data_IF_249543370672
#
_entry.id   IF_249543370672
#
_cell.length_a   1.000
_cell.length_b   1.000
_cell.length_c   1.000
_cell.angle_alpha   90.00
_cell.angle_beta   90.00
_cell.angle_gamma   90.00
#
_symmetry.space_group_name_H-M   'P 1'
#
loop_
_entity.id
_entity.type
_entity.pdbx_description
1 polymer ?
#
# COMPACT_ATOMS: atom_id res chain seq x y z
N UNK A 1 23.03 11.82 34.01
CA UNK A 1 24.59 12.07 33.86
C UNK A 1 24.74 12.13 32.19
N UNK A 2 26.20 12.96 32.20
CA UNK A 2 26.63 13.22 30.76
C UNK A 2 27.84 12.28 30.36
N UNK A 3 27.57 11.98 29.13
CA UNK A 3 28.30 11.58 28.19
C UNK A 3 28.28 11.23 26.68
N UNK A 4 28.52 11.91 25.61
CA UNK A 4 29.50 12.51 25.65
C UNK A 4 29.68 12.25 23.61
N UNK A 5 29.71 13.81 22.97
CA UNK A 5 29.85 14.04 21.72
C UNK A 5 30.84 13.08 21.25
N UNK A 6 30.57 12.53 19.51
CA UNK A 6 32.03 12.25 18.99
C UNK A 6 31.32 13.01 17.42
N UNK A 7 32.12 13.68 16.80
CA UNK A 7 32.20 14.78 15.02
C UNK A 7 33.24 13.45 14.76
N UNK A 8 32.59 13.39 13.23
CA UNK A 8 33.80 13.24 12.32
C UNK A 8 33.11 13.99 10.48
N UNK A 9 33.99 14.16 10.27
CA UNK A 9 33.72 15.23 8.79
C UNK A 9 34.94 14.12 8.02
N UNK A 10 34.31 14.01 6.88
CA UNK A 10 35.44 13.50 5.93
C UNK A 10 34.56 13.44 4.59
N UNK A 11 35.57 14.42 3.34
CA UNK A 11 35.45 14.43 2.04
C UNK A 11 36.69 13.63 1.38
N UNK A 12 36.44 13.17 0.28
CA UNK A 12 37.17 12.75 -0.86
C UNK A 12 36.43 12.01 -2.00
N UNK A 13 36.74 12.57 -3.38
CA UNK A 13 35.95 12.47 -4.49
C UNK A 13 37.35 11.58 -5.42
N UNK A 14 36.57 10.71 -5.88
CA UNK A 14 37.33 9.57 -7.27
C UNK A 14 35.67 9.12 -7.58
N UNK A 15 35.60 9.49 -9.54
CA UNK A 15 36.35 10.03 -10.90
C UNK A 15 36.21 8.45 -11.52
N UNK A 16 35.46 8.22 -12.16
CA UNK A 16 35.40 7.99 -13.78
C UNK A 16 35.69 5.85 -13.96
N UNK A 17 35.55 5.59 -14.52
CA UNK A 17 34.89 5.38 -16.13
C UNK A 17 33.80 4.02 -16.00
N UNK A 18 32.44 4.27 -17.02
CA UNK A 18 32.47 4.25 -18.47
C UNK A 18 33.03 3.14 -19.51
N UNK A 19 31.96 2.27 -20.39
CA UNK A 19 31.89 1.46 -21.09
C UNK A 19 30.78 1.04 -21.62
N UNK A 20 30.22 0.50 -22.31
CA UNK A 20 29.75 1.47 -24.02
C UNK A 20 28.92 0.45 -24.70
N UNK A 21 28.12 0.78 -25.48
CA UNK A 21 27.44 0.71 -26.79
C UNK A 21 27.09 -1.04 -26.91
N UNK A 22 25.70 -0.75 -27.53
CA UNK A 22 25.19 -1.91 -28.70
C UNK A 22 23.66 -1.61 -29.16
N UNK A 23 23.97 -0.66 -30.10
CA UNK A 23 22.33 -0.53 -30.51
C UNK A 23 22.28 -1.21 -31.98
N UNK A 24 21.07 -1.37 -32.75
CA UNK A 24 20.98 -1.71 -33.70
C UNK A 24 19.53 -1.83 -34.07
N UNK A 25 19.34 -0.93 -35.18
CA UNK A 25 17.95 -0.73 -35.74
C UNK A 25 17.88 -1.58 -37.10
N UNK A 26 17.04 -2.17 -37.20
CA UNK A 26 16.47 -3.02 -38.47
C UNK A 26 15.69 -2.23 -39.69
N UNK A 27 15.84 -2.24 -40.39
CA UNK A 27 14.65 -1.44 -41.71
C UNK A 27 14.05 -2.23 -41.83
N UNK A 28 13.01 -2.01 -42.24
CA UNK A 28 11.67 -2.62 -43.53
C UNK A 28 10.80 -1.83 -43.90
N UNK A 29 11.09 -1.09 -45.23
CA UNK A 29 10.29 -0.27 -46.09
C UNK A 29 9.60 -1.65 -47.14
N UNK A 30 8.57 -1.50 -46.95
CA UNK A 30 7.23 -1.81 -48.44
C UNK A 30 5.82 -1.41 -48.09
N UNK A 31 5.36 -0.99 -48.74
CA UNK A 31 3.86 -0.77 -48.68
C UNK A 31 3.20 -1.73 -48.64
N UNK A 32 1.66 -1.33 -48.13
CA UNK A 32 0.85 -2.29 -48.25
C UNK A 32 -0.44 -1.21 -47.76
N UNK A 33 -2.03 -1.23 -48.68
CA UNK A 33 -3.26 0.05 -48.46
C UNK A 33 -4.03 -0.64 -47.17
N UNK A 34 -4.15 0.52 -47.06
CA UNK A 34 -5.76 1.00 -46.18
C UNK A 34 -6.94 0.04 -46.71
N UNK A 35 -8.33 -0.22 -45.97
CA UNK A 35 -9.09 0.70 -44.94
C UNK A 35 -9.47 0.44 -43.83
N UNK A 36 -10.03 1.21 -43.29
CA UNK A 36 -11.58 1.49 -42.40
C UNK A 36 -11.31 0.50 -41.44
N UNK A 37 -12.15 0.31 -39.93
CA UNK A 37 -12.81 1.51 -39.20
C UNK A 37 -13.10 1.81 -38.04
N UNK A 38 -13.47 3.15 -37.48
CA UNK A 38 -14.74 3.53 -36.31
C UNK A 38 -14.04 3.29 -34.94
N UNK A 39 -13.62 4.22 -33.94
CA UNK A 39 -14.17 4.79 -33.16
C UNK A 39 -15.05 3.87 -32.21
N UNK A 40 -14.49 3.96 -30.81
CA UNK A 40 -15.28 4.28 -29.97
C UNK A 40 -14.17 5.13 -28.68
N UNK A 41 -14.58 6.40 -28.22
CA UNK A 41 -14.58 6.78 -27.17
C UNK A 41 -14.33 6.44 -25.70
N UNK A 42 -13.77 6.14 -25.08
CA UNK A 42 -14.10 6.03 -23.29
C UNK A 42 -13.61 7.20 -22.44
N UNK A 43 -14.00 8.23 -22.47
CA UNK A 43 -13.72 9.02 -21.26
C UNK A 43 -13.59 8.42 -19.71
N UNK A 44 -12.97 7.84 -19.72
CA UNK A 44 -12.34 7.64 -17.96
C UNK A 44 -12.79 9.07 -17.40
N UNK A 45 -12.96 8.99 -16.25
CA UNK A 45 -13.31 9.77 -15.37
C UNK A 45 -11.48 10.74 -14.48
N UNK A 46 -11.49 11.92 -14.86
CA UNK A 46 -10.10 11.83 -14.28
C UNK A 46 -9.61 11.52 -12.77
N UNK A 47 -9.51 10.62 -12.39
CA UNK A 47 -8.45 10.17 -11.39
C UNK A 47 -7.91 11.37 -10.49
N UNK A 48 -8.58 11.82 -9.14
CA UNK A 48 -7.62 12.43 -8.37
C UNK A 48 -6.84 12.25 -8.30
N UNK A 49 -5.40 13.45 -8.59
CA UNK A 49 -3.91 12.81 -8.51
C UNK A 49 -3.11 12.79 -7.22
N UNK A 50 -4.02 11.39 -6.61
CA UNK A 50 -3.35 10.98 -5.41
C UNK A 50 -1.79 10.31 -5.77
N UNK A 51 -1.07 11.55 -5.04
CA UNK A 51 0.74 11.38 -5.09
C UNK A 51 1.20 9.47 -4.49
N UNK A 52 1.28 8.32 -5.79
CA UNK A 52 1.94 7.28 -5.33
C UNK A 52 2.97 7.46 -4.11
N UNK A 53 2.81 6.64 -3.23
CA UNK A 53 3.40 6.90 -2.01
C UNK A 53 4.39 6.01 -2.40
N UNK A 54 5.70 6.87 -1.93
CA UNK A 54 7.67 6.50 -2.42
C UNK A 54 7.97 5.00 -1.89
N UNK A 55 8.86 4.29 -2.79
CA UNK A 55 8.89 3.42 -2.77
C UNK A 55 9.14 2.73 -1.23
N UNK A 56 8.67 1.52 -0.77
CA UNK A 56 8.93 1.59 0.98
C UNK A 56 8.20 1.94 1.74
N UNK A 57 7.48 2.67 1.33
CA UNK A 57 6.15 3.75 2.36
C UNK A 57 4.93 2.27 2.25
N UNK A 58 4.24 2.08 3.35
CA UNK A 58 2.88 1.45 3.14
C UNK A 58 2.12 2.21 1.97
N UNK A 59 1.00 1.83 2.38
CA UNK A 59 0.44 2.03 1.05
C UNK A 59 -1.26 1.65 1.98
N UNK A 60 -2.18 1.92 2.07
CA UNK A 60 -3.87 1.83 2.32
C UNK A 60 -4.89 2.23 1.04
N UNK A 61 -5.64 1.94 1.28
CA UNK A 61 -6.53 1.94 0.12
C UNK A 61 -7.72 1.59 0.79
N UNK A 62 -8.88 2.32 1.42
CA UNK A 62 -10.53 1.97 1.25
C UNK A 62 -11.56 2.46 0.79
N UNK A 63 -12.10 1.76 0.57
CA UNK A 63 -13.47 1.96 -0.36
C UNK A 63 -12.87 2.95 -1.26
N UNK A 64 -12.12 1.91 -2.33
CA UNK A 64 -10.87 2.42 -3.58
C UNK A 64 -10.27 3.76 -3.30
N UNK A 65 -10.32 4.06 -2.13
CA UNK A 65 -9.53 5.82 -2.12
C UNK A 65 -8.64 5.51 -1.24
N UNK A 66 -6.85 6.11 -1.73
CA UNK A 66 -5.65 5.73 -0.72
C UNK A 66 -5.77 6.99 0.60
N UNK A 67 -5.38 5.93 1.78
CA UNK A 67 -5.68 6.49 3.03
C UNK A 67 -4.32 7.30 3.13
N UNK A 68 -3.92 8.59 3.42
CA UNK A 68 -2.60 9.57 3.70
C UNK A 68 -2.18 9.13 5.16
N UNK A 69 -1.57 7.45 5.59
CA UNK A 69 -1.24 7.53 6.70
C UNK A 69 0.43 7.86 6.69
N UNK A 70 0.97 8.98 7.54
CA UNK A 70 2.15 9.06 7.97
C UNK A 70 2.24 8.57 9.48
N UNK A 71 3.66 8.37 9.61
CA UNK A 71 4.29 7.57 10.43
C UNK A 71 5.33 6.07 10.20
N UNK A 72 5.88 5.14 11.25
CA UNK A 72 6.57 4.35 11.26
C UNK A 72 5.56 2.82 11.17
N UNK A 73 6.28 2.29 10.16
CA UNK A 73 5.71 0.96 10.47
C UNK A 73 5.91 0.01 11.21
N UNK A 74 4.95 -0.57 12.37
CA UNK A 74 5.92 -1.59 13.62
C UNK A 74 5.05 -3.12 13.22
N UNK A 75 5.72 -3.84 13.39
CA UNK A 75 5.81 -5.34 13.23
C UNK A 75 5.66 -5.88 14.78
N UNK A 76 4.71 -6.34 15.33
CA UNK A 76 5.37 -7.17 16.58
C UNK A 76 4.42 -8.62 17.05
N UNK A 77 5.30 -9.07 17.50
CA UNK A 77 4.16 -10.83 18.04
C UNK A 77 4.40 -10.25 19.86
N UNK A 78 3.01 -10.21 20.29
CA UNK A 78 2.25 -10.52 21.64
C UNK A 78 1.60 -11.47 22.19
N UNK A 79 2.00 -12.12 22.68
CA UNK A 79 1.21 -13.27 23.53
C UNK A 79 0.63 -14.41 22.81
N UNK A 80 1.38 -14.37 21.44
CA UNK A 80 1.12 -15.67 20.14
C UNK A 80 0.65 -14.61 19.14
N UNK A 81 0.26 -13.60 19.26
CA UNK A 81 -0.66 -12.65 18.37
C UNK A 81 0.39 -11.66 17.38
N UNK A 82 0.48 -11.54 16.13
CA UNK A 82 0.78 -11.20 15.30
C UNK A 82 0.54 -9.88 14.77
N UNK A 83 0.99 -8.84 14.40
CA UNK A 83 0.02 -7.24 14.20
C UNK A 83 0.99 -6.73 13.78
N UNK A 84 0.27 -5.92 12.62
CA UNK A 84 1.33 -4.82 12.28
C UNK A 84 0.64 -3.32 12.28
N UNK A 85 1.03 -2.83 12.98
CA UNK A 85 0.87 -1.07 13.20
C UNK A 85 1.09 0.00 12.33
N UNK A 86 0.68 0.79 11.32
CA UNK A 86 0.61 1.90 10.33
C UNK A 86 0.45 2.77 11.04
N UNK A 87 1.54 3.97 11.04
CA UNK A 87 1.66 5.30 11.41
C UNK A 87 1.02 5.21 12.42
N UNK A 88 0.40 6.67 13.12
CA UNK A 88 -0.15 6.85 14.43
C UNK A 88 -1.52 7.44 14.34
N UNK A 89 -1.72 7.45 15.92
CA UNK A 89 -3.43 7.67 16.45
C UNK A 89 -3.66 9.40 15.74
N UNK A 90 -4.81 9.86 15.29
CA UNK A 90 -5.53 9.12 14.91
C UNK A 90 -6.11 8.31 13.35
N UNK A 91 -4.93 8.21 12.68
CA UNK A 91 -5.37 8.22 11.34
C UNK A 91 -4.65 6.99 10.81
N UNK A 92 -3.54 6.24 11.89
CA UNK A 92 -3.30 4.64 11.97
C UNK A 92 -4.01 3.60 11.77
N UNK A 93 -3.41 2.63 11.34
CA UNK A 93 -4.11 1.52 10.70
C UNK A 93 -3.20 0.10 11.68
N UNK A 94 -4.27 -0.75 11.84
CA UNK A 94 -3.49 -1.94 12.79
C UNK A 94 -4.03 -3.02 11.93
N UNK A 95 -3.21 -4.12 12.14
CA UNK A 95 -3.84 -5.32 11.32
C UNK A 95 -3.39 -6.68 12.62
N UNK A 96 -4.37 -7.69 12.69
CA UNK A 96 -4.04 -8.51 13.48
C UNK A 96 -4.21 -9.77 12.50
N UNK A 97 -2.88 -10.57 12.51
CA UNK A 97 -2.68 -11.75 11.65
C UNK A 97 -1.85 -12.72 11.82
N UNK A 98 -1.61 -14.04 11.41
CA UNK A 98 -0.62 -14.80 11.86
C UNK A 98 0.55 -14.70 11.00
N UNK A 99 1.76 -14.70 12.02
CA UNK A 99 2.98 -14.17 11.35
C UNK A 99 3.25 -14.69 9.61
N UNK A 100 2.89 -15.50 9.28
CA UNK A 100 2.97 -16.50 7.87
C UNK A 100 1.81 -15.89 6.77
N UNK A 101 0.84 -14.71 7.02
CA UNK A 101 -0.12 -14.49 6.41
C UNK A 101 -1.39 -15.43 6.00
N UNK A 102 -1.33 -16.64 6.59
CA UNK A 102 -2.47 -17.88 6.21
C UNK A 102 -3.49 -16.89 6.63
N UNK A 103 -3.78 -16.30 7.94
CA UNK A 103 -4.96 -15.78 8.17
C UNK A 103 -5.22 -14.56 8.75
N UNK A 104 -6.20 -13.38 8.65
CA UNK A 104 -5.99 -12.38 8.86
C UNK A 104 -7.75 -12.39 10.32
N UNK A 105 -6.89 -12.25 11.94
CA UNK A 105 -8.48 -12.05 12.84
C UNK A 105 -9.27 -10.57 12.58
N UNK A 106 -8.05 -9.77 12.29
CA UNK A 106 -9.12 -7.95 12.55
C UNK A 106 -7.49 -7.12 11.97
N UNK A 107 -8.53 -6.25 11.60
CA UNK A 107 -8.00 -4.92 11.14
C UNK A 107 -8.76 -3.56 11.56
N UNK A 108 -8.31 -2.82 11.69
CA UNK A 108 -8.93 -1.33 12.24
C UNK A 108 -8.02 -0.27 11.48
N UNK A 109 -8.89 0.17 10.39
CA UNK A 109 -8.94 0.85 9.27
C UNK A 109 -9.18 2.68 9.65
N UNK A 110 -9.04 2.86 10.80
CA UNK A 110 -9.32 4.39 11.26
C UNK A 110 -10.43 4.81 10.59
N UNK A 111 -10.84 5.96 10.51
CA UNK A 111 -12.31 6.83 10.10
C UNK A 111 -12.08 7.12 9.00
N UNK A 112 -13.19 6.33 7.87
CA UNK A 112 -13.45 6.95 6.24
C UNK A 112 -14.54 7.31 6.11
N UNK A 113 -15.05 8.83 5.26
CA UNK A 113 -15.97 9.28 5.19
C UNK A 113 -16.89 9.68 6.57
N UNK A 114 -16.30 9.59 7.67
CA UNK A 114 -16.86 9.84 8.98
C UNK A 114 -17.67 8.70 9.80
N UNK A 115 -17.02 7.52 9.25
CA UNK A 115 -17.05 6.23 9.81
C UNK A 115 -16.32 5.00 10.00
N UNK A 116 -15.95 5.00 11.41
CA UNK A 116 -15.04 3.81 11.89
C UNK A 116 -14.87 2.75 10.78
N UNK A 117 -14.09 2.34 10.29
CA UNK A 117 -13.68 0.94 9.39
C UNK A 117 -13.20 0.05 10.20
N UNK A 118 -14.16 -0.96 10.36
CA UNK A 118 -13.40 -2.65 11.19
C UNK A 118 -13.36 -3.84 10.27
N UNK A 119 -12.28 -4.76 10.40
CA UNK A 119 -12.34 -6.19 10.05
C UNK A 119 -12.34 -7.20 10.57
N UNK A 120 -13.37 -7.88 11.07
CA UNK A 120 -12.74 -8.96 12.32
C UNK A 120 -13.60 -10.28 11.78
N UNK A 121 -12.46 -10.79 11.75
CA UNK A 121 -13.17 -12.76 11.20
C UNK A 121 -14.30 -13.31 12.10
N UNK A 122 -15.30 -13.86 11.24
CA UNK A 122 -16.65 -14.77 11.43
C UNK A 122 -17.64 -13.81 11.47
N UNK A 123 -16.95 -11.90 11.38
CA UNK A 123 -18.00 -11.17 11.56
C UNK A 123 -18.98 -11.38 9.92
N UNK A 124 -20.25 -11.05 9.92
CA UNK A 124 -21.21 -10.95 8.92
C UNK A 124 -20.83 -9.82 7.65
N UNK A 125 -20.99 -9.58 6.84
CA UNK A 125 -20.21 -9.09 5.49
C UNK A 125 -18.25 -8.27 6.14
N UNK A 126 -17.76 -9.26 6.50
CA UNK A 126 -16.53 -9.21 6.78
C UNK A 126 -15.65 -9.73 6.07
N UNK A 127 -14.89 -9.91 4.95
CA UNK A 127 -14.06 -10.67 4.62
C UNK A 127 -12.47 -10.43 4.56
N UNK A 128 -11.08 -11.33 4.56
CA UNK A 128 -9.87 -10.79 4.98
C UNK A 128 -9.37 -11.63 4.17
N UNK A 129 -8.22 -12.03 3.84
CA UNK A 129 -7.21 -12.73 3.17
C UNK A 129 -5.47 -11.72 2.91
N UNK A 130 -4.63 -12.18 3.56
CA UNK A 130 -3.15 -11.76 3.41
C UNK A 130 -2.41 -13.11 2.50
N UNK A 131 -1.15 -12.29 1.56
CA UNK A 131 -0.53 -12.91 1.14
C UNK A 131 0.74 -12.16 1.71
N UNK A 132 1.74 -12.66 2.43
CA UNK A 132 3.49 -12.20 2.73
C UNK A 132 4.18 -12.93 1.49
N UNK A 133 5.27 -12.02 1.04
CA UNK A 133 6.09 -12.30 0.16
C UNK A 133 7.29 -11.77 1.02
N UNK A 134 8.49 -12.40 1.62
CA UNK A 134 9.24 -11.66 2.16
C UNK A 134 9.09 -11.42 3.56
N UNK A 135 9.27 -9.77 3.58
CA UNK A 135 8.73 -9.01 4.45
C UNK A 135 7.82 -7.79 4.15
N UNK A 136 7.52 -8.42 2.97
CA UNK A 136 6.27 -7.82 2.44
C UNK A 136 4.73 -8.31 2.81
N UNK A 137 3.56 -7.65 2.98
CA UNK A 137 2.63 -8.23 3.28
C UNK A 137 1.52 -7.98 2.38
N UNK A 138 0.70 -8.67 1.92
CA UNK A 138 -0.41 -7.49 0.83
C UNK A 138 -1.79 -8.34 1.89
N UNK A 139 -2.76 -7.25 2.20
CA UNK A 139 -3.86 -7.89 3.03
C UNK A 139 -4.65 -7.05 2.18
N UNK A 140 -5.79 -7.85 1.81
CA UNK A 140 -7.27 -7.57 1.26
C UNK A 140 -8.56 -7.61 1.21
N UNK A 141 -9.41 -7.63 1.38
CA UNK A 141 -10.65 -7.70 2.12
C UNK A 141 -12.12 -6.64 2.06
N UNK A 142 -13.31 -7.11 2.75
CA UNK A 142 -14.25 -6.13 3.10
C UNK A 142 -14.23 -5.93 4.49
N UNK A 143 -14.48 -4.56 4.99
CA UNK A 143 -14.63 -4.38 6.41
C UNK A 143 -15.80 -3.73 6.77
N UNK A 144 -16.59 -3.62 7.93
CA UNK A 144 -17.96 -2.87 7.92
C UNK A 144 -17.48 -1.75 9.20
N UNK A 145 -18.39 -0.84 9.15
CA UNK A 145 -18.54 0.26 10.48
C UNK A 145 -20.33 0.59 10.21
N UNK A 146 -20.61 1.35 11.34
CA UNK A 146 -21.78 1.87 11.46
C UNK A 146 -22.32 3.80 11.11
N UNK A 147 -22.70 3.91 10.20
CA UNK A 147 -22.92 5.17 10.11
C UNK A 147 -23.43 5.70 10.48
N UNK A 148 -23.64 7.63 10.57
CA UNK A 148 -24.59 8.70 11.28
C UNK A 148 -25.87 8.27 11.22
N UNK A 149 -26.80 7.31 10.66
CA UNK A 149 -27.66 7.02 10.70
C UNK A 149 -28.18 5.35 11.05
N UNK A 150 -26.74 4.45 11.74
CA UNK A 150 -27.19 3.55 12.50
C UNK A 150 -27.01 2.52 11.32
N UNK A 151 -26.93 2.73 9.53
CA UNK A 151 -26.58 1.59 9.16
C UNK A 151 -25.61 0.96 9.15
N UNK A 152 -25.31 -0.35 8.97
CA UNK A 152 -24.12 -1.13 8.23
C UNK A 152 -23.65 -0.84 6.95
N UNK A 153 -22.62 -0.35 6.56
CA UNK A 153 -22.13 0.39 5.75
C UNK A 153 -20.35 -0.63 5.79
N UNK A 154 -20.48 -0.85 4.30
CA UNK A 154 -19.24 -1.72 3.74
C UNK A 154 -18.45 -1.22 2.95
N UNK A 155 -16.89 -1.37 3.17
CA UNK A 155 -15.98 -0.95 2.27
C UNK A 155 -15.08 -1.89 2.29
N UNK A 156 -14.44 -2.01 0.44
CA UNK A 156 -13.35 -2.84 0.94
C UNK A 156 -11.72 -2.36 0.86
N UNK A 157 -10.96 -2.83 1.25
CA UNK A 157 -9.48 -2.19 1.59
C UNK A 157 -8.76 -2.86 1.24
N UNK A 158 -7.43 -2.42 1.12
CA UNK A 158 -6.22 -3.22 0.52
C UNK A 158 -5.44 -2.45 1.62
N UNK A 159 -3.75 -2.93 1.81
CA UNK A 159 -2.80 -2.65 2.60
C UNK A 159 -1.95 -3.26 2.61
N UNK A 160 -0.71 -2.56 1.34
CA UNK A 160 0.28 -2.88 1.49
C UNK A 160 1.59 -2.61 2.01
N UNK A 161 2.20 -2.84 2.78
CA UNK A 161 3.18 -2.70 3.92
C UNK A 161 4.22 -3.74 4.21
N UNK A 162 5.18 -3.36 4.18
CA UNK A 162 6.46 -3.57 4.17
C UNK A 162 7.59 -3.63 6.17
N UNK A 163 7.52 -4.66 6.93
CA UNK A 163 8.24 -4.71 7.79
C UNK A 163 9.59 -4.81 7.73
N UNK A 164 10.38 -4.20 9.01
CA UNK A 164 11.52 -3.76 9.20
C UNK A 164 12.33 -4.91 9.97
#
# INVERSE_FOLDING_TARGET
MKRALLIAAGAATIVTCAVSLAGCSGDNKASGPSPSAASSASSAPATANATPAAAGQPQVTVGGQPQNIGGPVVCSMTNGKFSIAIGEMPTGVIVGLEPDGSVVHDAGLGTVEGVVMSFTEGTPGNSATAVKTGSNYKITGTATGVDKSGQQVSKDFAVDVTCP
#
